data_IF_466930326167
#
_entry.id   IF_466930326167
#
_cell.length_a   1.000
_cell.length_b   1.000
_cell.length_c   1.000
_cell.angle_alpha   90.00
_cell.angle_beta   90.00
_cell.angle_gamma   90.00
#
_symmetry.space_group_name_H-M   'P 1'
#
loop_
_entity.id
_entity.type
_entity.pdbx_description
1 polymer ?
#
# COMPACT_ATOMS: atom_id res chain seq x y z
N UNK A 1 -9.52 25.94 21.94
CA UNK A 1 -8.19 24.60 21.35
C UNK A 1 -8.34 24.50 19.82
N UNK A 2 -7.23 24.97 19.26
CA UNK A 2 -7.51 25.12 17.94
C UNK A 2 -7.60 24.01 17.10
N UNK A 3 -8.87 24.38 16.20
CA UNK A 3 -9.34 22.82 15.83
C UNK A 3 -8.09 22.63 14.32
N UNK A 4 -7.95 20.89 14.66
CA UNK A 4 -7.01 20.57 14.23
C UNK A 4 -7.58 19.91 12.51
N UNK A 5 -6.74 19.85 11.53
CA UNK A 5 -7.19 19.24 10.20
C UNK A 5 -6.23 18.27 10.07
N UNK A 6 -6.66 17.17 10.14
CA UNK A 6 -5.89 15.63 9.36
C UNK A 6 -6.16 15.22 7.87
N UNK A 7 -5.13 15.21 7.49
CA UNK A 7 -4.78 14.64 6.04
C UNK A 7 -3.56 13.11 6.76
N UNK A 8 -4.48 12.38 5.77
CA UNK A 8 -4.03 10.55 5.80
C UNK A 8 -3.18 10.41 4.63
N UNK A 9 -2.30 9.98 4.89
CA UNK A 9 -1.46 9.31 3.74
C UNK A 9 -1.07 7.98 3.73
N UNK A 10 -1.42 7.15 2.73
CA UNK A 10 -1.47 5.51 3.12
C UNK A 10 -0.92 4.83 1.82
N UNK A 11 0.21 4.34 1.76
CA UNK A 11 1.09 3.48 1.43
C UNK A 11 0.32 2.08 1.34
N UNK A 12 -0.14 1.89 -0.06
CA UNK A 12 -0.63 0.94 -0.08
C UNK A 12 -0.36 -0.28 -0.54
N UNK A 13 1.04 -0.20 -0.57
CA UNK A 13 1.95 -1.70 -0.98
C UNK A 13 2.41 -1.67 0.46
N UNK A 14 2.20 -1.63 1.60
CA UNK A 14 2.35 -1.89 3.19
C UNK A 14 1.50 -2.08 3.89
N UNK A 15 -0.19 -1.03 3.69
CA UNK A 15 -1.16 -1.05 4.15
C UNK A 15 -2.00 -2.85 3.26
N UNK A 16 -2.44 -2.81 2.18
CA UNK A 16 -2.73 -3.99 1.87
C UNK A 16 -2.28 -4.80 1.86
N UNK A 17 -0.69 -5.36 2.14
CA UNK A 17 -0.18 -6.34 2.67
C UNK A 17 -0.73 -6.93 3.90
N UNK A 18 -0.93 -6.02 4.58
CA UNK A 18 -0.93 -5.97 6.26
C UNK A 18 -2.52 -6.51 6.33
N UNK A 19 -2.89 -5.42 6.01
CA UNK A 19 -4.88 -5.16 6.04
C UNK A 19 -5.79 -6.29 5.01
N UNK A 20 -5.30 -6.43 4.11
CA UNK A 20 -6.15 -7.86 2.87
C UNK A 20 -5.78 -9.05 3.40
N UNK A 21 -4.43 -9.29 4.22
CA UNK A 21 -3.88 -10.52 5.11
C UNK A 21 -4.96 -10.92 5.96
N UNK A 22 -5.01 -9.85 6.87
CA UNK A 22 -6.12 -9.88 8.20
C UNK A 22 -7.47 -10.09 7.65
N UNK A 23 -8.24 -9.13 6.58
CA UNK A 23 -9.43 -8.99 6.68
C UNK A 23 -10.04 -9.53 5.38
N UNK A 24 -9.54 -10.18 4.33
CA UNK A 24 -9.69 -10.81 3.52
C UNK A 24 -8.82 -11.88 2.85
N UNK A 25 -8.27 -12.74 3.61
CA UNK A 25 -6.86 -13.56 2.75
C UNK A 25 -6.85 -14.02 1.85
N UNK A 26 -8.17 -14.60 1.08
CA UNK A 26 -8.34 -15.33 -0.01
C UNK A 26 -8.73 -14.66 -1.06
N UNK A 27 -8.78 -13.25 -0.89
CA UNK A 27 -9.66 -12.20 -1.72
C UNK A 27 -11.13 -12.30 -2.17
N UNK A 28 -11.74 -13.22 -1.46
CA UNK A 28 -13.26 -13.35 -1.08
C UNK A 28 -14.60 -12.19 -1.42
N UNK A 29 -13.71 -11.10 -0.53
CA UNK A 29 -14.58 -10.07 -0.40
C UNK A 29 -15.15 -9.29 -1.74
N UNK A 30 -15.87 -8.77 -1.75
CA UNK A 30 -16.27 -8.05 -2.97
C UNK A 30 -15.89 -6.56 -2.85
N UNK A 31 -14.88 -5.88 -4.26
CA UNK A 31 -13.97 -4.76 -3.67
C UNK A 31 -14.23 -3.60 -3.21
N UNK A 32 -16.02 -3.65 -2.97
CA UNK A 32 -16.65 -2.40 -2.69
C UNK A 32 -16.85 -2.69 -1.57
N UNK A 33 -16.97 -3.65 -0.51
CA UNK A 33 -16.83 -3.86 0.57
C UNK A 33 -15.48 -3.64 1.48
N UNK A 34 -14.55 -4.24 0.94
CA UNK A 34 -13.08 -4.26 1.37
C UNK A 34 -12.69 -2.91 0.91
N UNK A 35 -13.28 -1.65 0.44
CA UNK A 35 -12.96 -0.53 -0.12
C UNK A 35 -13.68 0.48 1.53
N UNK A 36 -14.68 -0.12 1.37
CA UNK A 36 -15.67 0.62 3.00
C UNK A 36 -14.73 0.26 3.92
N UNK A 37 -14.40 -1.09 4.08
CA UNK A 37 -13.81 -1.31 5.51
C UNK A 37 -12.66 -0.91 5.96
N UNK A 38 -11.84 -0.37 4.44
CA UNK A 38 -10.63 0.31 4.37
C UNK A 38 -11.03 1.74 4.51
N UNK A 39 -11.50 2.40 4.41
CA UNK A 39 -11.94 3.61 4.36
C UNK A 39 -12.60 3.83 5.96
N UNK A 40 -13.16 2.88 6.63
CA UNK A 40 -13.51 2.64 7.88
C UNK A 40 -12.15 2.61 8.67
N UNK A 41 -11.04 1.98 8.60
CA UNK A 41 -10.18 1.77 9.31
C UNK A 41 -9.58 3.24 9.27
N UNK A 42 -9.30 3.82 8.22
CA UNK A 42 -8.38 4.99 8.04
C UNK A 42 -9.24 6.44 8.70
N UNK A 43 -10.41 6.30 8.64
CA UNK A 43 -11.47 7.66 9.39
C UNK A 43 -11.22 7.34 11.08
N UNK A 44 -11.00 6.12 11.52
CA UNK A 44 -10.92 5.89 12.54
C UNK A 44 -9.51 7.13 13.45
N UNK A 45 -8.76 7.23 12.91
CA UNK A 45 -7.55 8.26 12.96
C UNK A 45 -7.95 9.70 13.27
N UNK A 46 -9.37 9.61 12.85
CA UNK A 46 -9.47 11.51 13.16
C UNK A 46 -10.34 11.18 14.46
N UNK A 47 -9.63 11.83 15.74
CA UNK A 47 -10.79 12.49 16.93
C UNK A 47 -11.22 13.36 16.09
N UNK A 48 -12.93 12.97 16.13
CA UNK A 48 -13.83 14.01 16.04
C UNK A 48 -14.21 14.24 17.58
N UNK A 49 -14.31 13.98 18.49
CA UNK A 49 -14.81 14.10 19.79
C UNK A 49 -13.86 15.18 20.73
N UNK A 50 -12.60 15.20 20.01
CA UNK A 50 -11.84 16.21 20.18
C UNK A 50 -11.44 17.36 18.79
N UNK A 51 -12.51 17.74 18.15
CA UNK A 51 -12.66 18.81 17.39
C UNK A 51 -11.71 18.51 16.40
N UNK A 52 -11.20 17.38 15.96
CA UNK A 52 -10.33 17.21 14.61
C UNK A 52 -11.31 17.06 13.59
N UNK A 53 -10.98 17.79 12.01
CA UNK A 53 -11.85 17.90 11.17
C UNK A 53 -10.90 16.95 9.75
N UNK A 54 -11.56 15.91 9.24
CA UNK A 54 -10.79 15.10 7.69
C UNK A 54 -10.68 16.49 6.99
N UNK A 55 -9.22 16.21 6.04
CA UNK A 55 -8.98 17.20 5.31
C UNK A 55 -9.15 16.11 3.64
N UNK A 56 -8.35 14.97 4.02
CA UNK A 56 -8.37 14.20 2.76
C UNK A 56 -7.37 13.29 3.12
N UNK A 57 -7.80 11.73 2.42
CA UNK A 57 -7.45 10.60 2.64
C UNK A 57 -6.56 10.42 1.04
N UNK A 58 -5.42 10.25 1.20
CA UNK A 58 -4.41 9.81 0.42
C UNK A 58 -3.86 8.51 0.23
N UNK A 59 -4.38 7.89 -1.32
CA UNK A 59 -3.85 6.67 -1.18
C UNK A 59 -3.01 5.99 -2.82
N UNK A 60 -1.97 5.73 -1.91
CA UNK A 60 -1.08 5.79 -3.29
C UNK A 60 -0.48 4.50 -3.51
N UNK A 61 -0.80 3.72 -4.64
CA UNK A 61 -0.73 2.54 -5.35
C UNK A 61 -0.09 2.64 -7.12
N UNK A 62 0.40 1.73 -7.40
CA UNK A 62 0.26 1.60 -8.50
C UNK A 62 -1.01 0.80 -9.69
N UNK A 63 -1.05 1.19 -10.56
CA UNK A 63 -2.44 0.57 -11.62
C UNK A 63 -2.21 -0.69 -11.99
N UNK A 64 -3.36 -1.78 -12.13
CA UNK A 64 -3.27 -2.93 -12.51
C UNK A 64 -2.04 -3.47 -13.25
N UNK A 65 -1.54 -4.57 -13.30
CA UNK A 65 -0.84 -4.84 -14.58
C UNK A 65 -1.69 -5.09 -15.78
N UNK A 66 -1.57 -4.35 -16.67
CA UNK A 66 -2.37 -4.55 -18.01
C UNK A 66 -1.29 -4.63 -19.83
N UNK A 67 -0.13 -5.94 -19.02
CA UNK A 67 0.24 -5.92 -20.18
C UNK A 67 0.42 -7.47 -20.90
N UNK A 68 0.60 -7.92 -21.65
CA UNK A 68 0.90 -8.88 -22.42
C UNK A 68 2.40 -9.71 -22.64
N UNK A 69 2.60 -10.98 -22.04
CA UNK A 69 3.81 -11.04 -22.30
C UNK A 69 3.88 -12.79 -22.49
N UNK A 70 4.67 -13.49 -22.98
CA UNK A 70 5.12 -14.76 -22.71
C UNK A 70 5.80 -15.25 -21.39
N UNK A 71 5.56 -16.46 -21.07
CA UNK A 71 5.90 -17.34 -19.98
C UNK A 71 6.61 -17.94 -20.23
N UNK A 72 8.28 -17.96 -19.94
CA UNK A 72 9.39 -18.41 -20.15
C UNK A 72 10.03 -19.81 -20.05
N UNK A 73 8.74 -20.33 -19.30
CA UNK A 73 8.59 -21.78 -19.43
C UNK A 73 7.92 -22.23 -20.18
N UNK A 74 6.69 -21.91 -20.40
CA UNK A 74 5.65 -22.10 -20.87
C UNK A 74 5.34 -22.06 -22.53
N UNK A 75 6.18 -20.71 -22.58
CA UNK A 75 5.91 -19.73 -24.01
C UNK A 75 4.92 -19.36 -24.20
N UNK A 76 3.64 -19.61 -23.69
CA UNK A 76 2.32 -19.38 -23.55
C UNK A 76 2.30 -17.75 -23.49
N UNK A 77 1.50 -17.39 -24.01
CA UNK A 77 0.84 -15.73 -24.23
C UNK A 77 0.16 -15.79 -22.86
N UNK A 78 0.51 -14.64 -21.98
CA UNK A 78 -0.21 -14.24 -21.08
C UNK A 78 -0.85 -12.84 -20.99
N UNK A 79 -2.40 -12.54 -21.30
CA UNK A 79 -2.67 -11.50 -21.47
C UNK A 79 -2.85 -11.56 -19.41
N UNK A 80 -2.23 -10.68 -19.36
CA UNK A 80 -2.39 -9.87 -17.33
C UNK A 80 -3.98 -9.04 -17.26
N UNK A 81 -3.93 -8.50 -18.56
CA UNK A 81 -5.42 -7.39 -18.00
C UNK A 81 -6.18 -8.35 -17.74
N UNK A 82 -6.59 -9.31 -18.54
CA UNK A 82 -7.59 -10.45 -18.06
C UNK A 82 -7.34 -11.13 -16.21
N UNK A 83 -6.66 -11.02 -16.11
CA UNK A 83 -6.32 -11.68 -14.75
C UNK A 83 -7.34 -11.46 -13.33
N UNK A 84 -7.91 -12.66 -12.92
CA UNK A 84 -8.61 -11.85 -12.00
C UNK A 84 -8.40 -11.23 -10.67
N UNK A 85 -6.94 -10.88 -10.65
CA UNK A 85 -6.32 -9.76 -9.51
C UNK A 85 -5.94 -8.72 -10.38
N UNK A 86 -5.61 -8.67 -11.32
CA UNK A 86 -6.13 -7.25 -12.43
C UNK A 86 -7.24 -6.66 -12.40
N UNK A 87 -8.28 -7.45 -12.44
CA UNK A 87 -9.99 -7.07 -12.78
C UNK A 87 -10.35 -6.43 -11.34
N UNK A 88 -10.06 -7.81 -10.26
CA UNK A 88 -10.16 -7.33 -8.95
C UNK A 88 -9.95 -5.77 -8.60
N UNK A 89 -8.70 -5.74 -8.47
CA UNK A 89 -7.80 -4.87 -8.69
C UNK A 89 -7.93 -3.28 -8.95
N UNK A 90 -8.81 -3.25 -10.37
CA UNK A 90 -9.30 -2.31 -11.00
C UNK A 90 -10.56 -1.96 -10.02
N UNK A 91 -11.31 -2.54 -9.83
CA UNK A 91 -12.66 -2.64 -9.24
C UNK A 91 -12.21 -2.16 -7.77
N UNK A 92 -11.58 -2.47 -6.84
CA UNK A 92 -11.01 -2.21 -6.04
C UNK A 92 -10.72 -0.54 -5.87
N UNK A 93 -9.64 0.20 -6.51
CA UNK A 93 -9.74 1.15 -7.35
C UNK A 93 -10.94 2.20 -7.65
N UNK A 94 -11.48 1.78 -8.46
CA UNK A 94 -12.63 2.24 -8.26
C UNK A 94 -13.72 2.72 -7.09
N UNK A 95 -13.54 1.43 -6.51
CA UNK A 95 -14.52 1.78 -5.12
C UNK A 95 -13.97 2.55 -4.42
N UNK A 96 -12.26 2.42 -4.09
CA UNK A 96 -11.91 3.33 -3.11
C UNK A 96 -12.29 4.87 -3.71
N UNK A 97 -12.12 5.05 -5.26
CA UNK A 97 -12.31 6.49 -5.11
C UNK A 97 -13.81 6.89 -5.36
N UNK A 98 -14.63 6.31 -4.94
CA UNK A 98 -15.89 6.58 -4.46
C UNK A 98 -16.01 6.64 -3.19
N UNK A 99 -15.27 6.71 -2.45
CA UNK A 99 -15.30 6.74 -0.46
C UNK A 99 -15.12 8.36 -0.62
N UNK A 100 -15.93 8.64 0.13
CA UNK A 100 -15.56 10.10 0.97
C UNK A 100 -13.83 10.56 1.07
N UNK A 101 -13.83 11.74 0.71
CA UNK A 101 -12.64 12.05 1.09
C UNK A 101 -11.60 11.75 0.53
N UNK A 102 -11.53 10.24 -0.10
CA UNK A 102 -10.33 9.39 -1.08
C UNK A 102 -9.97 10.18 -2.00
N UNK A 103 -8.43 10.20 -2.16
CA UNK A 103 -7.94 10.83 -3.56
C UNK A 103 -6.87 9.39 -3.69
N UNK A 104 -7.05 8.77 -5.01
CA UNK A 104 -6.30 8.01 -5.42
C UNK A 104 -5.16 9.21 -5.99
N UNK A 105 -3.81 8.63 -5.94
CA UNK A 105 -2.37 8.64 -6.38
C UNK A 105 -1.58 8.07 -6.54
N UNK A 106 -2.35 7.78 -8.06
CA UNK A 106 -1.48 6.38 -8.61
C UNK A 106 -0.04 6.38 -9.17
N UNK A 107 1.08 5.83 -9.11
CA UNK A 107 2.44 5.68 -9.84
C UNK A 107 1.72 5.41 -10.91
N UNK A 108 3.64 4.54 -11.36
CA UNK A 108 3.02 4.22 -12.74
C UNK A 108 3.93 2.58 -12.57
N UNK A 109 3.79 1.38 -13.44
CA UNK A 109 4.00 0.29 -13.80
C UNK A 109 5.51 0.35 -14.39
N UNK A 110 6.45 0.63 -14.35
CA UNK A 110 7.80 -0.01 -15.55
C UNK A 110 7.43 -1.32 -16.19
N UNK A 111 6.84 -1.31 -17.30
CA UNK A 111 6.75 -2.31 -18.27
C UNK A 111 8.29 -2.95 -18.88
N UNK A 112 9.40 -2.06 -19.20
CA UNK A 112 10.67 -2.03 -19.26
C UNK A 112 11.19 -2.86 -18.70
N UNK A 113 11.09 -2.98 -17.40
CA UNK A 113 11.97 -2.86 -16.27
C UNK A 113 11.10 -4.13 -15.49
N UNK A 114 10.49 -4.79 -16.64
CA UNK A 114 9.42 -6.12 -15.70
C UNK A 114 10.22 -7.13 -15.89
N UNK A 115 10.30 -8.11 -14.48
CA UNK A 115 11.51 -8.94 -14.74
C UNK A 115 10.48 -10.35 -14.02
N UNK A 116 10.63 -11.46 -15.06
CA UNK A 116 9.84 -12.85 -14.77
C UNK A 116 11.05 -13.28 -13.67
N UNK A 117 10.20 -13.75 -12.14
CA UNK A 117 10.91 -14.36 -10.89
C UNK A 117 10.05 -15.44 -10.06
N UNK A 118 10.83 -16.07 -9.35
CA UNK A 118 10.26 -17.17 -8.86
C UNK A 118 9.52 -16.16 -7.76
N UNK A 119 8.39 -17.21 -7.34
CA UNK A 119 7.22 -16.92 -6.51
C UNK A 119 7.88 -17.09 -5.26
N UNK A 120 7.48 -16.04 -4.18
CA UNK A 120 8.43 -16.62 -2.60
C UNK A 120 8.51 -17.46 -2.04
N UNK A 121 7.78 -18.39 -1.57
CA UNK A 121 7.20 -19.33 -1.39
C UNK A 121 8.45 -20.78 -1.63
N UNK A 122 9.11 -20.41 -3.10
CA UNK A 122 10.02 -21.19 -3.47
C UNK A 122 11.13 -20.53 -3.93
N UNK A 123 11.69 -19.59 -3.32
CA UNK A 123 12.61 -19.06 -4.16
C UNK A 123 14.26 -19.49 -3.75
N UNK A 124 13.96 -19.83 -2.35
CA UNK A 124 15.46 -20.52 -2.17
C UNK A 124 15.67 -21.74 -2.27
N UNK A 125 14.66 -22.85 -2.89
CA UNK A 125 14.63 -24.26 -2.88
C UNK A 125 15.10 -24.07 -4.27
N UNK A 126 14.25 -23.32 -5.13
CA UNK A 126 14.59 -24.12 -6.51
C UNK A 126 15.49 -23.28 -7.26
N UNK A 127 15.83 -22.08 -6.79
CA UNK A 127 16.87 -21.44 -7.31
C UNK A 127 18.36 -21.98 -7.36
N UNK A 128 18.84 -22.15 -6.04
CA UNK A 128 19.88 -22.86 -5.77
C UNK A 128 20.12 -24.45 -6.40
N UNK A 129 18.81 -25.40 -6.30
CA UNK A 129 19.22 -26.46 -7.74
C UNK A 129 18.77 -26.50 -8.74
N UNK A 130 18.93 -25.17 -9.06
CA UNK A 130 18.95 -24.90 -10.88
C UNK A 130 20.34 -24.42 -11.10
N UNK A 131 20.84 -23.66 -10.52
CA UNK A 131 21.84 -23.11 -10.24
C UNK A 131 23.09 -24.34 -10.14
N UNK A 132 22.62 -24.81 -8.88
CA UNK A 132 23.55 -26.24 -8.36
C UNK A 132 23.34 -27.41 -9.95
N UNK A 133 22.65 -26.94 -10.70
CA UNK A 133 22.41 -28.24 -11.85
C UNK A 133 22.09 -29.48 -11.28
N UNK A 134 21.09 -29.28 -10.03
CA UNK A 134 20.27 -30.46 -9.14
C UNK A 134 18.78 -30.97 -9.72
N UNK A 135 18.21 -29.37 -10.48
CA UNK A 135 17.13 -29.59 -11.48
C UNK A 135 17.37 -29.05 -12.55
N UNK A 136 16.85 -29.56 -13.50
CA UNK A 136 16.33 -29.32 -14.94
C UNK A 136 15.51 -28.13 -14.81
N UNK A 137 15.89 -27.12 -15.38
CA UNK A 137 14.81 -25.99 -15.88
C UNK A 137 13.53 -26.29 -16.55
N UNK A 138 13.50 -27.29 -17.11
CA UNK A 138 12.36 -27.73 -17.88
C UNK A 138 11.45 -28.39 -17.03
N UNK A 139 11.86 -28.84 -15.91
CA UNK A 139 11.14 -29.32 -14.94
C UNK A 139 10.17 -28.38 -13.41
N UNK A 140 10.61 -27.16 -14.14
CA UNK A 140 10.25 -26.03 -12.94
C UNK A 140 8.70 -26.06 -13.49
N UNK A 141 7.86 -26.28 -12.17
CA UNK A 141 6.58 -25.44 -12.42
C UNK A 141 6.35 -24.32 -12.96
N UNK A 142 6.03 -24.00 -14.23
CA UNK A 142 5.31 -22.76 -14.24
C UNK A 142 4.96 -22.10 -13.14
N UNK A 143 3.52 -22.43 -12.40
CA UNK A 143 2.90 -21.74 -11.15
C UNK A 143 3.65 -21.16 -10.04
N UNK A 144 5.38 -21.61 -10.19
CA UNK A 144 6.01 -21.05 -9.12
C UNK A 144 7.01 -19.53 -9.72
N UNK A 145 6.57 -19.11 -10.94
CA UNK A 145 7.39 -17.93 -12.02
C UNK A 145 6.01 -16.71 -12.29
N UNK A 146 6.33 -15.55 -11.99
CA UNK A 146 5.47 -14.62 -12.12
C UNK A 146 6.17 -13.40 -12.60
N UNK A 147 5.55 -12.91 -13.08
CA UNK A 147 6.03 -11.42 -13.51
C UNK A 147 5.61 -10.22 -12.82
N UNK A 148 7.19 -9.65 -12.59
CA UNK A 148 7.08 -8.38 -11.20
C UNK A 148 7.17 -7.39 -11.99
N UNK A 149 6.43 -6.45 -12.23
CA UNK A 149 6.41 -5.09 -12.40
C UNK A 149 7.24 -4.61 -11.44
N UNK A 150 8.19 -3.03 -11.76
CA UNK A 150 8.79 -2.11 -11.27
C UNK A 150 7.52 -1.36 -10.92
N UNK A 151 7.08 -1.06 -9.67
CA UNK A 151 6.55 0.27 -9.29
C UNK A 151 7.65 1.46 -9.11
N UNK A 152 6.77 2.69 -10.02
CA UNK A 152 8.05 3.68 -9.70
C UNK A 152 6.99 5.11 -9.49
N UNK A 153 7.34 5.77 -8.65
CA UNK A 153 7.47 7.07 -8.29
C UNK A 153 6.17 7.11 -6.82
N UNK A 154 5.97 6.27 -6.45
CA UNK A 154 4.57 6.02 -5.48
C UNK A 154 5.41 6.89 -4.49
N UNK A 155 6.03 6.89 -3.76
CA UNK A 155 7.24 6.84 -2.70
C UNK A 155 7.59 8.03 -2.36
N UNK A 156 7.77 8.77 -3.45
CA UNK A 156 8.16 10.44 -4.61
C UNK A 156 7.21 11.16 -4.32
N UNK A 157 5.87 10.22 -4.78
CA UNK A 157 4.47 11.43 -4.88
C UNK A 157 3.74 11.43 -3.59
N UNK A 158 4.02 10.29 -2.23
CA UNK A 158 3.94 10.53 -1.36
C UNK A 158 4.87 11.74 -0.06
N UNK A 159 5.84 11.88 -0.67
CA UNK A 159 6.43 12.97 0.59
C UNK A 159 6.48 14.03 -0.11
N UNK A 160 6.37 14.43 -1.67
CA UNK A 160 6.10 15.16 -1.85
C UNK A 160 4.58 16.10 -1.30
N UNK A 161 3.53 15.03 -1.54
CA UNK A 161 2.10 15.77 -1.10
C UNK A 161 1.82 15.70 0.32
N UNK A 162 2.46 14.96 0.94
CA UNK A 162 3.13 15.39 2.41
C UNK A 162 3.64 17.11 2.55
N UNK A 163 4.68 17.18 2.09
CA UNK A 163 5.70 18.79 2.13
C UNK A 163 4.25 19.27 1.31
N UNK A 164 3.75 19.41 0.37
CA UNK A 164 2.94 20.06 -0.42
C UNK A 164 1.95 20.99 0.64
N UNK A 165 1.46 19.67 1.30
CA UNK A 165 0.12 19.51 2.26
C UNK A 165 0.73 20.71 3.65
N UNK A 166 1.41 20.40 4.06
CA UNK A 166 1.77 20.59 5.79
C UNK A 166 2.45 22.54 4.97
N UNK A 167 2.93 22.70 3.73
CA UNK A 167 3.48 24.05 3.42
C UNK A 167 2.29 24.94 3.08
N UNK A 168 1.05 24.21 2.25
CA UNK A 168 0.60 25.36 2.00
C UNK A 168 -0.87 25.34 3.26
N UNK A 169 -0.55 24.58 4.68
CA UNK A 169 -1.31 24.80 5.75
C UNK A 169 -2.68 23.93 5.36
N UNK A 170 -2.55 23.10 4.80
CA UNK A 170 -3.97 22.76 4.67
C UNK A 170 -5.02 21.33 5.28
N UNK A 171 -3.44 20.68 6.37
CA UNK A 171 -3.87 20.15 7.28
C UNK A 171 -2.44 20.52 8.49
N UNK A 172 -2.76 20.38 9.66
CA UNK A 172 -1.81 20.63 10.84
C UNK A 172 -1.38 19.31 11.44
N UNK A 173 -2.21 18.05 11.30
CA UNK A 173 -1.57 16.79 11.49
C UNK A 173 -1.76 15.72 10.69
N UNK A 174 -0.73 14.99 10.29
CA UNK A 174 -0.66 14.35 9.24
C UNK A 174 -0.88 12.78 10.18
N UNK A 175 -0.80 12.02 9.49
CA UNK A 175 -1.08 10.32 9.75
C UNK A 175 -0.54 10.08 8.41
N UNK A 176 0.90 8.99 8.78
CA UNK A 176 1.03 8.37 8.03
C UNK A 176 1.18 6.88 7.90
N UNK A 177 0.32 6.10 7.20
CA UNK A 177 0.26 4.31 7.59
C UNK A 177 1.20 3.84 6.31
N UNK A 178 2.44 3.82 6.82
CA UNK A 178 3.37 3.01 6.22
C UNK A 178 4.41 2.15 7.09
N UNK A 179 5.36 1.96 6.37
CA UNK A 179 6.98 1.21 7.67
C UNK A 179 8.31 1.76 6.94
N UNK A 180 8.05 2.57 5.59
CA UNK A 180 9.21 2.87 5.12
C UNK A 180 9.57 4.02 6.02
N UNK A 181 11.16 3.75 5.94
CA UNK A 181 12.15 5.01 6.58
C UNK A 181 12.31 6.21 5.32
N UNK A 182 11.97 5.70 4.31
CA UNK A 182 12.29 6.84 3.11
C UNK A 182 11.59 7.59 3.12
N UNK A 183 10.67 7.77 4.32
CA UNK A 183 9.56 8.75 4.31
C UNK A 183 9.94 9.97 5.73
N UNK A 184 11.20 9.68 6.32
CA UNK A 184 11.80 10.38 7.12
C UNK A 184 11.99 11.74 6.55
N UNK A 185 12.71 12.45 5.52
CA UNK A 185 12.82 13.68 5.22
C UNK A 185 11.42 14.78 4.91
N UNK A 186 10.35 14.00 4.78
CA UNK A 186 8.46 14.42 4.76
C UNK A 186 8.56 14.75 6.08
N UNK A 187 9.12 13.75 7.11
CA UNK A 187 8.48 13.49 8.38
C UNK A 187 9.13 14.51 8.90
N UNK A 188 10.41 15.14 9.24
CA UNK A 188 10.99 16.10 9.37
C UNK A 188 10.27 17.29 8.90
N UNK A 189 10.56 17.51 7.70
CA UNK A 189 9.80 19.04 7.42
C UNK A 189 8.52 19.41 7.78
N UNK A 190 7.47 18.45 7.85
CA UNK A 190 6.05 18.59 8.22
C UNK A 190 6.08 18.87 9.82
N UNK A 191 6.90 18.82 10.95
CA UNK A 191 7.53 19.06 11.97
C UNK A 191 7.81 20.26 12.25
N UNK A 192 8.75 20.58 11.33
CA UNK A 192 9.58 21.53 11.40
C UNK A 192 8.34 23.01 11.05
N UNK A 193 7.42 22.48 10.32
CA UNK A 193 6.49 23.38 9.89
C UNK A 193 5.61 23.83 11.18
N UNK A 194 5.96 22.90 11.87
CA UNK A 194 4.52 22.85 13.09
C UNK A 194 3.12 22.10 12.71
N UNK A 195 3.85 20.87 12.00
CA UNK A 195 2.25 19.85 11.99
C UNK A 195 2.93 18.37 12.60
N UNK A 196 1.38 18.04 13.48
CA UNK A 196 2.03 17.05 14.13
C UNK A 196 1.56 15.82 13.55
N UNK A 197 2.64 15.04 13.57
CA UNK A 197 2.94 13.95 13.26
C UNK A 197 2.86 12.53 13.57
N UNK A 198 2.10 12.06 12.88
CA UNK A 198 1.68 10.68 13.68
C UNK A 198 1.76 9.47 12.53
N UNK A 199 2.66 8.12 13.40
CA UNK A 199 2.47 7.14 11.94
C UNK A 199 2.11 6.04 12.43
N UNK A 200 1.19 4.92 11.53
CA UNK A 200 0.32 4.04 11.86
C UNK A 200 1.66 2.98 10.93
N UNK A 201 2.09 2.37 11.99
CA UNK A 201 3.08 1.05 11.24
C UNK A 201 2.04 0.04 11.34
N UNK A 202 0.81 0.10 11.78
CA UNK A 202 0.05 -1.53 11.54
C UNK A 202 0.61 -2.37 12.41
N UNK A 203 1.09 -2.38 13.73
CA UNK A 203 1.63 -3.12 14.64
C UNK A 203 3.10 -3.64 14.12
N UNK A 204 3.70 -3.28 13.30
CA UNK A 204 5.06 -3.75 12.82
C UNK A 204 6.50 -2.71 13.91
N UNK A 205 7.27 -2.87 14.10
CA UNK A 205 8.21 -2.77 14.62
C UNK A 205 8.93 -1.15 13.49
N UNK A 206 9.08 0.05 13.75
CA UNK A 206 9.41 0.84 13.37
C UNK A 206 10.84 1.58 13.18
N UNK A 207 11.45 1.49 12.36
CA UNK A 207 13.11 1.70 12.38
C UNK A 207 13.30 2.49 13.24
N UNK A 208 14.51 2.79 14.23
CA UNK A 208 15.20 4.19 14.90
C UNK A 208 14.87 5.50 14.02
N UNK A 209 15.30 5.47 12.82
CA UNK A 209 15.02 7.00 11.98
C UNK A 209 13.77 7.07 12.13
N UNK A 210 13.53 6.78 11.39
CA UNK A 210 11.25 6.95 11.33
C UNK A 210 10.71 7.43 13.07
N UNK A 211 11.26 6.99 13.82
CA UNK A 211 10.80 7.00 15.30
C UNK A 211 11.12 8.00 15.94
N UNK A 212 12.57 8.47 15.51
CA UNK A 212 12.83 9.56 15.96
C UNK A 212 12.60 10.97 15.44
N UNK A 213 11.32 11.05 14.40
CA UNK A 213 10.83 11.75 13.77
C UNK A 213 9.35 11.97 13.45
N UNK A 214 8.94 11.12 14.35
CA UNK A 214 7.70 11.76 14.54
C UNK A 214 6.66 11.69 15.74
N UNK A 215 5.72 12.05 16.27
CA UNK A 215 5.22 12.87 17.52
C UNK A 215 4.59 11.86 18.17
N UNK A 216 4.06 10.42 17.75
CA UNK A 216 3.79 9.33 18.05
C UNK A 216 3.04 8.33 17.28
N UNK A 217 2.83 7.33 17.92
CA UNK A 217 2.05 6.08 17.15
C UNK A 217 0.66 5.78 17.33
N UNK A 218 0.09 5.64 16.38
CA UNK A 218 -1.13 5.17 16.93
C UNK A 218 -1.76 3.79 15.78
N UNK A 219 -1.73 3.15 15.79
CA UNK A 219 -2.84 1.88 15.21
C UNK A 219 -3.69 1.00 15.53
N UNK A 220 -4.28 0.92 14.97
CA UNK A 220 -5.66 0.13 14.71
C UNK A 220 -5.54 -1.31 14.51
N UNK A 221 -4.49 -1.85 14.01
CA UNK A 221 -4.05 -3.07 13.38
C UNK A 221 -4.23 -4.31 14.22
N UNK A 222 -4.24 -4.03 15.77
CA UNK A 222 -4.79 -5.08 16.57
C UNK A 222 -5.44 -6.06 16.87
N UNK A 223 -6.82 -5.27 16.46
CA UNK A 223 -8.03 -5.74 16.37
C UNK A 223 -8.71 -6.00 14.99
N UNK A 224 -8.40 -6.79 13.78
CA UNK A 224 -8.71 -6.15 12.35
C UNK A 224 -9.44 -7.59 12.23
N UNK A 225 -9.54 -8.41 12.93
CA UNK A 225 -9.83 -9.65 12.91
C UNK A 225 -11.15 -9.29 13.00
N UNK A 226 -11.76 -8.71 13.81
CA UNK A 226 -12.72 -8.65 14.63
C UNK A 226 -13.30 -7.04 14.50
N UNK A 227 -13.59 -6.57 13.00
CA UNK A 227 -13.67 -5.73 12.35
C UNK A 227 -15.69 -5.72 12.39
N UNK A 228 -16.52 -4.81 12.53
CA UNK A 228 -17.81 -5.06 12.28
C UNK A 228 -18.25 -5.28 10.91
N UNK A 229 -18.78 -6.25 10.88
CA UNK A 229 -19.55 -6.19 9.96
C UNK A 229 -20.37 -4.23 9.46
N UNK A 230 -20.25 -4.10 8.43
CA UNK A 230 -20.64 -2.57 8.30
C UNK A 230 -22.09 -2.75 7.79
N UNK A 231 -23.14 -2.49 8.92
CA UNK A 231 -24.17 -2.70 7.98
C UNK A 231 -24.52 -1.24 7.50
#
# INVERSE_FOLDING_TARGET
MSQRTVAIFVDAGFFNRIFAKKVDPEMAMDPSELAKKMWHYWVKHVDRKNGESLYRIYYYDCPPLKVKAHHPITDQMIDFAKSDITQYKTRLHEALMRQPYVACRMGHLSTTDSEWGFIRKDKTHNFKKIIRGEVDPKEINPDYVSLRPRQKGVDMKLGVDITSVVLKKLANKIILISGDSDFVPAAKLARIEGAHFILDAMGRNVKGDLAEHIDGLKTFARNLKSYPDIA
#
